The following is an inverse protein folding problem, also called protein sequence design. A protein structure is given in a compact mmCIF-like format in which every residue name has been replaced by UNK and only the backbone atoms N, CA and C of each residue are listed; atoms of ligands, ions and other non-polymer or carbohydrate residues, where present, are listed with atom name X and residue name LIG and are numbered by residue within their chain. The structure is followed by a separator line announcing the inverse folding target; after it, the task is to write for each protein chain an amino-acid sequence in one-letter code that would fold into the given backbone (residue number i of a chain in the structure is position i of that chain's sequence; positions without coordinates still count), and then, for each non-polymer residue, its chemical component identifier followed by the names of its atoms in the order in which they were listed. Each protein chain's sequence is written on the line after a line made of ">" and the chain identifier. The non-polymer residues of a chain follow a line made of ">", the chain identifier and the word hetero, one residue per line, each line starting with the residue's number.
data_IF_593734408569
#
_entry.id   IF_593734408569
#
_cell.length_a   1.000
_cell.length_b   1.000
_cell.length_c   1.000
_cell.angle_alpha   90.00
_cell.angle_beta   90.00
_cell.angle_gamma   90.00
#
_symmetry.space_group_name_H-M   'P 1'
#
loop_
_entity.id
_entity.type
_entity.pdbx_description
1 polymer ?
#
# COMPACT_ATOMS: atom_id res chain seq x y z
N UNK A 1 -21.42 -9.15 -75.13
CA UNK A 1 -20.21 -9.70 -74.85
C UNK A 1 -19.25 -8.60 -73.54
N UNK A 2 -19.28 -7.51 -74.33
CA UNK A 2 -18.49 -6.37 -73.81
C UNK A 2 -18.85 -6.35 -72.03
N UNK A 3 -20.61 -6.05 -72.00
CA UNK A 3 -21.06 -5.82 -70.61
C UNK A 3 -20.69 -6.90 -69.81
N UNK A 4 -21.07 -8.09 -70.11
CA UNK A 4 -20.62 -9.08 -69.11
C UNK A 4 -19.03 -9.29 -68.70
N UNK A 5 -18.33 -9.24 -69.13
CA UNK A 5 -16.99 -8.80 -68.54
C UNK A 5 -16.34 -7.77 -68.10
N UNK A 6 -17.55 -7.08 -67.73
CA UNK A 6 -17.26 -5.87 -66.68
C UNK A 6 -17.93 -6.26 -65.32
N UNK A 7 -19.18 -6.69 -65.81
CA UNK A 7 -20.14 -7.58 -64.61
C UNK A 7 -18.81 -8.40 -63.75
N UNK A 8 -18.48 -9.29 -64.31
CA UNK A 8 -17.53 -10.14 -63.81
C UNK A 8 -16.18 -9.54 -62.93
N UNK A 9 -15.71 -8.47 -63.76
CA UNK A 9 -14.45 -8.06 -63.39
C UNK A 9 -14.68 -7.01 -61.73
N UNK A 10 -16.30 -6.27 -61.80
CA UNK A 10 -16.57 -5.81 -60.72
C UNK A 10 -16.86 -6.78 -59.63
N UNK A 11 -17.27 -8.05 -60.06
CA UNK A 11 -17.69 -9.08 -58.52
C UNK A 11 -16.89 -9.99 -58.23
N UNK A 12 -15.08 -9.70 -58.93
CA UNK A 12 -14.00 -10.64 -58.64
C UNK A 12 -13.38 -9.26 -57.97
N UNK A 13 -13.52 -8.03 -57.65
CA UNK A 13 -13.10 -7.18 -57.45
C UNK A 13 -13.71 -7.14 -55.79
N UNK A 14 -15.36 -6.66 -55.68
CA UNK A 14 -15.84 -6.91 -54.57
C UNK A 14 -15.74 -8.41 -53.48
N UNK A 15 -15.45 -9.99 -54.57
CA UNK A 15 -14.90 -10.65 -53.76
C UNK A 15 -13.49 -10.84 -53.34
N UNK A 16 -12.89 -9.75 -53.54
CA UNK A 16 -11.19 -9.77 -53.38
C UNK A 16 -11.11 -8.63 -52.15
N UNK A 17 -12.32 -7.37 -52.34
CA UNK A 17 -12.80 -6.51 -51.22
C UNK A 17 -13.58 -7.13 -49.55
N UNK A 18 -13.94 -8.44 -49.98
CA UNK A 18 -14.75 -9.06 -49.03
C UNK A 18 -13.68 -9.82 -47.97
N UNK A 19 -12.72 -10.54 -49.00
CA UNK A 19 -11.56 -10.98 -48.14
C UNK A 19 -10.43 -10.20 -47.50
N UNK A 20 -10.53 -9.37 -47.56
CA UNK A 20 -9.46 -8.41 -47.10
C UNK A 20 -10.23 -7.94 -46.04
N UNK A 21 -11.54 -7.50 -45.54
CA UNK A 21 -12.31 -7.50 -44.07
C UNK A 21 -12.30 -8.27 -43.14
N UNK A 22 -11.91 -9.38 -43.71
CA UNK A 22 -11.83 -10.23 -42.73
C UNK A 22 -10.93 -9.86 -41.68
N UNK A 23 -11.19 -8.63 -40.51
CA UNK A 23 -10.01 -7.85 -40.04
C UNK A 23 -9.58 -9.67 -39.01
N UNK A 24 -7.95 -9.65 -39.14
CA UNK A 24 -7.80 -10.98 -38.26
C UNK A 24 -8.54 -10.67 -36.59
N UNK A 25 -9.11 -11.87 -36.25
CA UNK A 25 -9.93 -11.78 -34.69
C UNK A 25 -8.70 -12.11 -33.71
N UNK A 26 -8.73 -10.96 -32.89
CA UNK A 26 -7.53 -11.62 -32.14
C UNK A 26 -8.02 -12.37 -31.42
N UNK A 27 -7.94 -13.69 -31.66
CA UNK A 27 -8.01 -15.06 -30.72
C UNK A 27 -6.94 -15.31 -29.32
N UNK A 28 -6.15 -14.00 -28.92
CA UNK A 28 -5.69 -14.21 -27.87
C UNK A 28 -6.73 -13.77 -26.55
N UNK A 29 -6.27 -15.07 -25.44
CA UNK A 29 -6.89 -14.76 -24.49
C UNK A 29 -6.83 -13.52 -23.67
N UNK A 30 -8.00 -12.80 -23.26
CA UNK A 30 -7.74 -11.46 -22.78
C UNK A 30 -8.02 -11.35 -21.31
N UNK A 31 -7.29 -11.08 -20.39
CA UNK A 31 -7.10 -10.82 -19.06
C UNK A 31 -7.15 -9.54 -18.35
N UNK A 32 -8.53 -9.64 -17.82
CA UNK A 32 -8.18 -8.16 -17.79
C UNK A 32 -7.71 -7.97 -16.45
N UNK A 33 -6.77 -6.75 -16.04
CA UNK A 33 -6.16 -6.62 -14.54
C UNK A 33 -6.75 -4.99 -14.16
N UNK A 34 -7.15 -5.12 -12.77
CA UNK A 34 -7.08 -4.07 -12.25
C UNK A 34 -5.84 -3.94 -11.71
N UNK A 35 -5.02 -2.48 -11.38
CA UNK A 35 -3.34 -2.66 -10.85
C UNK A 35 -3.61 -1.46 -10.28
N UNK A 36 -3.60 -1.39 -9.17
CA UNK A 36 -2.82 -0.07 -8.49
C UNK A 36 -1.60 0.60 -8.37
N UNK A 37 -1.47 2.04 -9.34
CA UNK A 37 -0.74 2.77 -9.43
C UNK A 37 -0.97 4.23 -9.31
N UNK A 38 0.08 4.64 -8.86
CA UNK A 38 0.41 5.76 -8.19
C UNK A 38 1.83 6.27 -9.52
N UNK A 39 0.77 6.84 -10.58
CA UNK A 39 1.27 7.24 -11.82
C UNK A 39 2.01 8.76 -11.62
N UNK A 40 2.86 9.29 -10.29
CA UNK A 40 3.26 10.42 -10.35
C UNK A 40 4.34 10.07 -9.55
N UNK A 41 4.97 8.50 -8.96
CA UNK A 41 5.70 7.92 -8.87
C UNK A 41 7.01 7.78 -9.68
N UNK A 42 8.23 8.16 -8.89
CA UNK A 42 9.09 6.96 -10.14
C UNK A 42 9.01 6.14 -10.62
N UNK A 43 9.75 5.64 -12.21
CA UNK A 43 9.52 4.90 -12.52
C UNK A 43 8.26 3.76 -12.36
N UNK A 44 6.75 4.10 -11.58
CA UNK A 44 5.83 3.14 -11.57
C UNK A 44 4.76 2.77 -12.97
N UNK A 45 4.83 4.09 -13.89
CA UNK A 45 4.64 4.02 -15.28
C UNK A 45 5.70 3.18 -16.45
N UNK A 46 6.86 3.56 -15.91
CA UNK A 46 7.65 2.60 -17.41
C UNK A 46 7.42 1.67 -17.05
N UNK A 47 7.66 1.21 -15.60
CA UNK A 47 7.73 -0.77 -14.60
C UNK A 47 6.39 -1.65 -15.12
N UNK A 48 5.64 -0.65 -14.90
CA UNK A 48 4.11 -1.11 -15.06
C UNK A 48 4.42 -1.69 -16.42
N UNK A 49 4.32 -0.75 -17.65
CA UNK A 49 4.28 -1.04 -19.01
C UNK A 49 5.09 -2.25 -19.42
N UNK A 50 6.69 -1.93 -18.79
CA UNK A 50 7.81 -2.87 -19.21
C UNK A 50 7.37 -4.64 -18.47
N UNK A 51 6.50 -4.70 -17.36
CA UNK A 51 5.90 -6.10 -16.94
C UNK A 51 5.31 -6.34 -17.69
N UNK A 52 4.10 -6.07 -18.21
CA UNK A 52 2.87 -6.15 -18.59
C UNK A 52 3.24 -6.70 -20.37
N UNK A 53 4.08 -5.80 -20.99
CA UNK A 53 4.44 -5.84 -22.02
C UNK A 53 5.65 -7.08 -22.41
N UNK A 54 6.21 -7.33 -21.31
CA UNK A 54 7.40 -8.39 -21.22
C UNK A 54 6.49 -10.12 -21.08
N UNK A 55 5.48 -9.74 -20.43
CA UNK A 55 4.89 -10.93 -19.84
C UNK A 55 3.88 -11.37 -21.16
N UNK A 56 3.40 -10.26 -21.67
CA UNK A 56 2.36 -10.51 -23.54
C UNK A 56 3.86 -11.06 -24.54
N UNK A 57 4.63 -10.62 -24.00
CA UNK A 57 6.28 -11.17 -25.32
C UNK A 57 6.23 -12.84 -24.94
N UNK A 58 6.30 -12.66 -23.76
CA UNK A 58 6.90 -14.52 -23.68
C UNK A 58 5.75 -15.29 -23.08
N UNK A 59 4.26 -14.43 -23.45
CA UNK A 59 2.45 -15.28 -23.57
C UNK A 59 2.16 -14.77 -24.77
N UNK A 60 2.44 -14.84 -25.96
CA UNK A 60 2.12 -14.52 -27.52
C UNK A 60 0.46 -14.88 -27.45
N UNK A 61 -0.04 -16.02 -26.84
CA UNK A 61 -1.56 -16.59 -26.64
C UNK A 61 -2.58 -15.37 -25.46
N UNK A 62 -1.58 -14.10 -25.13
CA UNK A 62 -2.47 -14.03 -24.24
C UNK A 62 -2.51 -12.11 -24.59
N UNK A 63 -3.69 -11.22 -24.00
CA UNK A 63 -3.61 -9.82 -24.28
C UNK A 63 -4.39 -9.46 -22.70
N UNK A 64 -3.24 -8.42 -22.18
CA UNK A 64 -3.74 -7.78 -21.32
C UNK A 64 -4.69 -6.57 -21.19
N UNK A 65 -5.87 -6.49 -20.29
CA UNK A 65 -6.70 -5.33 -20.68
C UNK A 65 -6.16 -5.02 -19.06
N UNK A 66 -5.84 -3.47 -19.03
CA UNK A 66 -5.01 -3.25 -17.78
C UNK A 66 -5.47 -1.78 -17.77
N UNK A 67 -6.36 -1.62 -16.66
CA UNK A 67 -7.39 -0.41 -15.79
C UNK A 67 -6.12 -0.39 -14.80
N UNK A 68 -5.82 0.92 -14.59
CA UNK A 68 -4.98 1.90 -13.62
C UNK A 68 -5.61 2.59 -12.38
N UNK A 69 -5.33 2.71 -10.99
CA UNK A 69 -5.84 3.46 -10.66
C UNK A 69 -5.69 3.13 -9.26
N UNK A 70 -5.69 4.50 -8.24
CA UNK A 70 -4.53 4.90 -7.38
C UNK A 70 -5.51 5.46 -5.95
N UNK A 71 -5.15 5.15 -4.69
CA UNK A 71 -5.76 5.11 -3.53
C UNK A 71 -7.40 4.93 -3.00
N UNK A 72 -8.19 5.54 -3.11
CA UNK A 72 -9.67 6.02 -2.55
C UNK A 72 -10.06 5.45 -3.87
N UNK A 73 -9.70 5.68 -5.26
CA UNK A 73 -10.48 5.58 -6.49
C UNK A 73 -10.30 4.11 -7.09
N UNK A 74 -9.04 3.80 -6.61
CA UNK A 74 -8.88 1.65 -6.45
C UNK A 74 -9.97 1.15 -6.08
N UNK A 75 -10.24 1.74 -4.54
CA UNK A 75 -11.06 1.02 -3.52
C UNK A 75 -12.13 1.06 -4.32
N UNK A 76 -12.61 1.77 -4.29
CA UNK A 76 -14.14 2.51 -4.90
C UNK A 76 -14.36 1.73 -6.51
N UNK A 77 -13.48 1.83 -6.88
CA UNK A 77 -13.50 0.71 -8.21
C UNK A 77 -13.85 -0.72 -7.93
N UNK A 78 -12.80 -1.02 -6.74
CA UNK A 78 -13.01 -2.71 -6.66
C UNK A 78 -14.30 -2.93 -6.05
N UNK A 79 -14.72 -2.03 -5.16
CA UNK A 79 -16.07 -2.44 -4.22
C UNK A 79 -17.03 -2.26 -5.70
N UNK A 80 -17.05 -1.37 -6.73
CA UNK A 80 -17.93 -1.39 -7.84
C UNK A 80 -17.94 -2.93 -8.27
N UNK A 81 -17.14 -3.41 -8.39
CA UNK A 81 -16.66 -4.62 -9.64
C UNK A 81 -17.11 -5.77 -8.60
N UNK A 82 -17.18 -5.91 -7.45
CA UNK A 82 -17.43 -6.99 -6.54
C UNK A 82 -19.35 -7.00 -6.04
N UNK A 83 -20.00 -5.77 -5.99
CA UNK A 83 -21.45 -5.32 -6.29
C UNK A 83 -21.86 -5.79 -7.44
N UNK A 84 -21.02 -5.49 -8.93
CA UNK A 84 -21.57 -6.21 -9.96
C UNK A 84 -21.49 -7.27 -10.34
N UNK A 85 -20.32 -8.32 -9.56
CA UNK A 85 -20.23 -9.67 -9.51
C UNK A 85 -19.51 -9.65 -10.89
N UNK A 86 -18.70 -8.87 -11.38
CA UNK A 86 -17.93 -8.98 -12.81
C UNK A 86 -16.08 -8.59 -11.96
N UNK A 87 -15.95 -9.55 -11.35
CA UNK A 87 -14.15 -9.40 -10.97
C UNK A 87 -13.47 -9.17 -12.27
N UNK A 88 -12.69 -8.17 -11.73
CA UNK A 88 -11.25 -8.26 -13.17
C UNK A 88 -10.33 -9.42 -13.00
N UNK A 89 -9.99 -10.59 -13.68
CA UNK A 89 -9.25 -11.27 -13.59
C UNK A 89 -8.33 -11.97 -12.56
N UNK A 90 -6.97 -10.71 -12.35
CA UNK A 90 -6.01 -10.31 -12.00
C UNK A 90 -6.44 -9.01 -11.40
N UNK A 91 -6.00 -9.07 -9.71
CA UNK A 91 -5.68 -7.55 -9.02
C UNK A 91 -4.93 -7.64 -8.15
N UNK A 92 -5.09 -6.67 -7.61
CA UNK A 92 -3.98 -6.14 -6.13
C UNK A 92 -4.77 -5.90 -5.08
N UNK A 93 -4.42 -6.83 -4.34
CA UNK A 93 -5.45 -6.73 -2.82
C UNK A 93 -4.54 -6.60 -1.64
N UNK A 94 -5.19 -6.36 -0.35
CA UNK A 94 -4.84 -6.40 0.68
C UNK A 94 -4.84 -7.52 1.66
N UNK A 95 -3.77 -7.80 2.64
CA UNK A 95 -4.51 -8.58 3.30
C UNK A 95 -4.87 -8.41 4.73
N UNK A 96 -6.23 -7.68 4.46
CA UNK A 96 -6.40 -6.63 5.33
C UNK A 96 -8.20 -6.42 5.21
N UNK A 97 -8.96 -6.23 6.37
CA UNK A 97 -10.15 -5.44 6.17
C UNK A 97 -10.62 -4.38 4.98
N UNK A 98 -9.64 -3.82 4.43
CA UNK A 98 -10.47 -3.15 3.07
C UNK A 98 -10.59 -4.33 2.14
N UNK A 99 -9.89 -5.57 2.25
CA UNK A 99 -10.44 -6.57 1.44
C UNK A 99 -11.59 -7.76 1.79
N UNK A 100 -12.32 -7.40 2.99
CA UNK A 100 -12.76 -8.64 4.02
C UNK A 100 -13.76 -8.40 3.01
N UNK A 101 -14.67 -7.78 2.21
CA UNK A 101 -15.97 -7.79 1.31
C UNK A 101 -15.54 -8.83 0.51
N UNK A 102 -14.39 -9.31 0.12
CA UNK A 102 -13.92 -9.40 -1.16
C UNK A 102 -13.50 -11.28 -0.82
N UNK A 103 -13.41 -11.23 0.70
CA UNK A 103 -13.12 -12.95 1.51
C UNK A 103 -14.83 -13.31 1.77
N UNK A 104 -15.55 -12.25 2.26
CA UNK A 104 -17.55 -12.51 2.57
C UNK A 104 -17.79 -12.90 1.69
N UNK A 105 -17.57 -12.68 0.36
CA UNK A 105 -18.68 -12.83 -0.92
C UNK A 105 -17.84 -13.99 -1.79
N UNK A 106 -16.31 -14.38 -1.23
CA UNK A 106 -15.73 -15.73 -1.91
C UNK A 106 -15.61 -15.30 -3.07
N UNK A 107 -15.30 -14.06 -3.43
CA UNK A 107 -15.16 -13.73 -5.05
C UNK A 107 -13.29 -13.55 -4.99
N UNK A 108 -12.29 -14.08 -4.59
CA UNK A 108 -10.73 -14.91 -4.57
C UNK A 108 -10.72 -15.98 -4.81
N UNK A 109 -10.25 -16.77 -5.47
CA UNK A 109 -9.48 -17.86 -6.16
C UNK A 109 -8.66 -18.12 -4.95
N UNK A 110 -8.75 -19.79 -4.55
CA UNK A 110 -7.96 -20.24 -3.56
C UNK A 110 -6.43 -20.37 -4.14
N UNK A 111 -5.33 -20.07 -4.63
CA UNK A 111 -4.27 -20.10 -4.64
C UNK A 111 -3.40 -21.26 -4.01
N UNK A 112 -4.00 -21.81 -3.06
CA UNK A 112 -3.36 -22.70 -2.35
C UNK A 112 -3.10 -24.51 -3.45
N UNK A 113 -3.87 -25.14 -4.25
CA UNK A 113 -3.83 -26.09 -4.94
C UNK A 113 -2.53 -25.31 -6.35
N UNK A 114 -2.80 -24.34 -6.65
CA UNK A 114 -1.48 -23.65 -8.02
C UNK A 114 0.01 -23.68 -7.27
N UNK A 115 -0.15 -23.15 -5.90
CA UNK A 115 1.25 -22.86 -5.53
C UNK A 115 2.33 -24.44 -5.03
N UNK A 116 0.82 -25.48 -4.64
CA UNK A 116 1.46 -26.59 -4.59
C UNK A 116 2.03 -27.46 -5.66
N UNK A 117 1.15 -27.14 -6.85
CA UNK A 117 1.37 -27.93 -8.02
C UNK A 117 2.45 -27.58 -8.13
N UNK A 118 2.98 -26.19 -8.48
CA UNK A 118 4.13 -25.61 -8.86
C UNK A 118 5.41 -25.49 -7.77
N UNK A 119 5.24 -25.62 -6.79
CA UNK A 119 6.36 -26.14 -5.97
C UNK A 119 7.03 -24.87 -5.49
N UNK A 120 6.53 -23.82 -5.44
CA UNK A 120 7.17 -22.04 -5.56
C UNK A 120 7.51 -22.06 -3.95
N UNK A 121 6.78 -22.51 -3.22
CA UNK A 121 5.90 -21.96 -1.80
C UNK A 121 7.52 -21.76 -0.63
N UNK A 122 8.50 -22.30 -1.19
CA UNK A 122 10.07 -21.79 -0.27
C UNK A 122 10.43 -21.37 -1.35
N UNK A 123 10.11 -20.43 -2.29
CA UNK A 123 10.72 -19.68 -2.80
C UNK A 123 10.86 -17.76 -2.28
N UNK A 124 9.81 -18.24 -1.29
CA UNK A 124 9.16 -16.76 -0.38
C UNK A 124 9.21 -16.82 0.99
N UNK A 125 9.04 -16.05 1.76
CA UNK A 125 9.35 -15.99 3.21
C UNK A 125 8.00 -16.41 3.21
N UNK A 126 8.48 -17.60 4.40
CA UNK A 126 7.38 -18.69 5.11
C UNK A 126 6.30 -18.01 5.62
N UNK A 127 5.99 -16.59 6.38
CA UNK A 127 5.11 -15.71 7.00
C UNK A 127 4.12 -15.45 5.58
N UNK A 128 4.59 -15.12 4.41
CA UNK A 128 3.76 -14.36 3.36
C UNK A 128 2.90 -15.39 2.82
N UNK A 129 3.83 -17.14 2.98
CA UNK A 129 2.92 -18.11 2.40
C UNK A 129 2.18 -19.00 3.27
N UNK A 130 1.89 -18.30 4.18
CA UNK A 130 1.21 -18.64 5.47
C UNK A 130 -0.56 -18.44 5.31
N UNK A 131 -1.58 -19.50 5.17
CA UNK A 131 -2.70 -18.93 4.81
C UNK A 131 -3.19 -18.37 6.19
N UNK A 132 -2.69 -18.65 7.32
CA UNK A 132 -3.29 -18.38 8.42
C UNK A 132 -2.91 -16.33 8.66
N UNK A 133 -2.29 -15.86 8.36
CA UNK A 133 -2.19 -14.90 7.78
C UNK A 133 -2.85 -14.09 6.82
N UNK A 134 -4.14 -14.58 6.34
CA UNK A 134 -4.37 -13.88 5.15
C UNK A 134 -6.15 -14.53 6.06
N UNK A 135 -6.75 -13.12 5.69
CA UNK A 135 -8.30 -12.87 6.23
C UNK A 135 -9.18 -14.18 5.69
N UNK A 136 -8.90 -14.78 4.69
CA UNK A 136 -9.68 -15.78 3.72
C UNK A 136 -9.58 -17.00 4.40
N UNK A 137 -8.28 -17.43 5.54
CA UNK A 137 -8.20 -18.45 5.80
C UNK A 137 -7.36 -19.49 4.79
N UNK A 138 -7.10 -19.63 3.46
CA UNK A 138 -6.34 -19.79 2.40
C UNK A 138 -5.66 -18.91 1.72
N UNK A 139 -4.66 -18.92 0.75
CA UNK A 139 -3.90 -18.36 0.01
C UNK A 139 -4.44 -17.94 -1.07
N UNK A 140 -5.61 -16.38 -0.93
CA UNK A 140 -5.91 -15.64 -1.49
C UNK A 140 -5.30 -14.81 -2.78
N UNK A 141 -4.00 -14.45 -2.15
CA UNK A 141 -3.16 -13.98 -2.96
C UNK A 141 -1.76 -14.24 -2.53
N UNK A 142 -0.72 -14.04 -3.75
CA UNK A 142 0.88 -13.81 -3.16
C UNK A 142 1.13 -12.34 -3.04
N UNK A 143 1.24 -12.46 -1.85
CA UNK A 143 2.16 -11.50 -1.31
C UNK A 143 3.42 -10.44 -1.70
N UNK A 144 3.19 -9.04 -2.40
CA UNK A 144 4.73 -8.78 -3.12
C UNK A 144 5.90 -8.92 -1.47
N UNK A 145 5.51 -8.69 -0.19
CA UNK A 145 6.58 -8.66 0.68
C UNK A 145 5.33 -8.34 2.01
N UNK A 146 6.72 -7.64 2.80
CA UNK A 146 6.14 -7.67 4.17
C UNK A 146 6.05 -5.83 4.52
N UNK A 147 5.31 -5.44 5.09
CA UNK A 147 5.24 -3.90 4.93
C UNK A 147 5.28 -3.10 6.55
N UNK A 148 5.92 -2.45 6.76
CA UNK A 148 6.23 -1.62 7.61
C UNK A 148 5.23 -0.27 7.79
N UNK A 149 4.27 0.01 7.86
CA UNK A 149 3.21 1.07 8.03
C UNK A 149 3.53 2.63 8.60
N UNK A 150 4.35 2.04 9.47
CA UNK A 150 4.71 3.20 10.26
C UNK A 150 6.45 3.22 9.75
N UNK A 151 6.33 4.52 9.46
CA UNK A 151 8.05 4.79 9.13
C UNK A 151 7.74 6.50 9.47
N UNK A 152 9.61 6.95 10.40
CA UNK A 152 9.21 8.10 10.68
C UNK A 152 10.91 8.79 9.68
N UNK A 153 10.37 9.87 9.16
CA UNK A 153 11.15 10.49 7.99
C UNK A 153 11.66 11.50 9.19
N UNK A 154 12.95 11.61 9.22
CA UNK A 154 13.76 12.96 9.32
C UNK A 154 14.01 13.93 8.98
N UNK A 155 14.04 15.04 8.24
CA UNK A 155 14.72 16.05 7.80
C UNK A 155 16.13 16.66 8.49
N UNK A 156 17.47 16.04 8.41
CA UNK A 156 18.38 16.67 8.71
C UNK A 156 18.47 17.75 8.52
N UNK A 157 18.17 18.20 7.02
CA UNK A 157 18.61 19.72 6.55
C UNK A 157 17.61 21.02 6.93
N UNK A 158 16.44 20.26 7.34
CA UNK A 158 15.47 21.58 8.11
C UNK A 158 16.04 21.69 10.01
N UNK A 159 16.23 20.62 10.33
CA UNK A 159 17.01 20.71 11.67
C UNK A 159 18.25 21.33 11.92
N UNK A 160 19.04 21.17 11.48
CA UNK A 160 19.86 21.79 11.06
C UNK A 160 20.06 23.41 10.94
N UNK A 161 19.51 23.73 9.95
CA UNK A 161 19.28 25.03 9.67
C UNK A 161 18.24 25.93 10.98
N UNK A 162 17.90 25.20 12.02
CA UNK A 162 17.36 25.83 13.41
C UNK A 162 18.33 25.68 14.35
N UNK A 163 19.07 24.87 14.20
CA UNK A 163 20.08 24.57 15.56
C UNK A 163 19.52 22.98 16.34
N UNK A 164 18.51 22.62 15.73
CA UNK A 164 17.63 21.47 16.40
C UNK A 164 18.47 19.89 15.96
N UNK A 165 18.68 19.64 17.10
CA UNK A 165 18.94 17.57 16.52
C UNK A 165 17.16 16.87 16.41
N UNK A 166 17.27 15.79 16.08
CA UNK A 166 16.60 14.61 16.25
C UNK A 166 15.78 14.91 17.54
N UNK A 167 14.50 14.74 17.87
CA UNK A 167 13.67 14.69 18.95
C UNK A 167 13.51 12.65 19.30
N UNK A 168 14.13 12.55 20.80
CA UNK A 168 14.26 10.97 21.30
C UNK A 168 12.53 10.94 21.64
N UNK A 169 11.72 11.85 22.49
CA UNK A 169 10.73 11.98 22.92
C UNK A 169 9.51 12.74 22.73
N UNK A 170 8.28 12.64 22.84
CA UNK A 170 7.34 13.83 22.64
C UNK A 170 7.35 14.91 23.22
N UNK A 171 7.98 15.41 24.60
CA UNK A 171 8.47 16.56 25.00
C UNK A 171 9.42 17.62 24.35
N UNK A 172 10.05 16.83 23.58
CA UNK A 172 11.16 16.98 22.94
C UNK A 172 10.48 18.03 21.14
N UNK A 173 10.02 16.97 20.84
CA UNK A 173 9.11 17.36 19.50
C UNK A 173 7.97 18.74 19.93
N UNK A 174 7.20 18.36 21.15
CA UNK A 174 6.62 20.10 21.61
C UNK A 174 7.22 21.05 21.63
N UNK A 175 8.82 20.67 22.45
CA UNK A 175 9.69 21.95 22.47
C UNK A 175 10.02 22.85 21.30
N UNK A 176 10.04 21.81 19.96
CA UNK A 176 10.82 22.11 18.88
C UNK A 176 9.58 22.87 17.78
N UNK A 177 8.59 23.20 18.21
CA UNK A 177 7.15 23.23 17.69
C UNK A 177 7.29 25.10 17.21
N UNK A 178 7.72 25.56 18.40
CA UNK A 178 7.67 27.49 18.43
C UNK A 178 9.23 27.62 17.15
N UNK A 179 10.18 26.99 17.55
CA UNK A 179 11.48 27.22 17.00
C UNK A 179 11.34 26.79 14.78
N UNK A 180 10.47 25.68 14.84
CA UNK A 180 10.28 25.22 13.16
C UNK A 180 9.21 26.17 12.98
N UNK A 181 8.08 26.66 13.53
CA UNK A 181 6.96 27.54 12.95
C UNK A 181 7.56 28.94 12.44
N UNK A 182 8.42 29.70 13.90
CA UNK A 182 9.29 31.19 13.25
C UNK A 182 10.05 31.05 12.44
N UNK A 183 10.65 29.68 11.86
CA UNK A 183 11.53 29.79 10.94
C UNK A 183 10.60 29.19 9.73
N UNK A 184 9.53 29.20 9.73
CA UNK A 184 8.62 29.06 8.76
C UNK A 184 8.00 27.55 8.24
N UNK A 185 8.51 26.47 8.85
CA UNK A 185 8.72 25.16 8.73
C UNK A 185 7.72 24.11 9.57
N UNK A 186 7.14 23.56 9.20
CA UNK A 186 6.11 22.36 10.13
C UNK A 186 6.65 21.10 10.62
N UNK A 187 6.34 21.08 11.90
CA UNK A 187 7.39 20.03 12.51
C UNK A 187 7.14 18.36 11.94
N UNK A 188 5.59 18.00 12.20
CA UNK A 188 5.18 16.49 11.62
C UNK A 188 4.60 16.82 10.30
N UNK A 189 4.79 16.69 9.09
CA UNK A 189 3.77 16.40 7.75
C UNK A 189 3.18 14.63 8.10
N UNK A 190 2.11 15.40 7.93
CA UNK A 190 1.28 13.59 7.55
C UNK A 190 -0.23 14.17 6.64
N UNK A 191 0.23 13.51 5.72
CA UNK A 191 -1.07 13.98 4.25
C UNK A 191 -2.38 12.78 4.66
N UNK A 192 -3.16 13.55 5.32
CA UNK A 192 -4.30 12.84 5.84
C UNK A 192 -5.86 12.99 5.93
N UNK A 193 -5.49 13.65 3.89
CA UNK A 193 -7.14 13.82 3.70
C UNK A 193 -7.66 12.33 3.03
N UNK A 194 -6.72 11.54 2.78
CA UNK A 194 -7.20 10.10 2.46
C UNK A 194 -7.29 9.42 4.25
N UNK A 195 -8.61 9.65 4.86
CA UNK A 195 -8.72 9.23 6.33
C UNK A 195 -8.12 7.94 6.92
N UNK A 196 -7.33 6.69 6.04
CA UNK A 196 -6.41 5.65 6.25
C UNK A 196 -5.11 6.05 7.14
N UNK A 197 -4.88 7.13 6.25
CA UNK A 197 -3.23 7.30 6.77
C UNK A 197 -3.07 7.51 8.25
N UNK A 198 -3.84 8.50 8.78
CA UNK A 198 -3.59 8.73 10.07
C UNK A 198 -3.62 7.74 11.34
N UNK A 199 -4.70 6.53 10.74
CA UNK A 199 -4.65 5.25 11.06
C UNK A 199 -3.74 4.17 11.30
N UNK A 200 -3.53 3.94 9.80
CA UNK A 200 -2.30 3.24 9.34
C UNK A 200 -0.97 3.59 9.70
N UNK A 201 -0.55 4.12 9.00
CA UNK A 201 0.67 5.46 9.63
C UNK A 201 1.32 6.01 10.74
N UNK A 202 0.05 6.07 11.47
CA UNK A 202 0.21 6.62 12.91
C UNK A 202 -0.47 6.10 14.16
N UNK A 203 -1.16 5.76 14.37
CA UNK A 203 -2.60 5.66 15.01
C UNK A 203 -2.54 4.08 15.41
N UNK A 204 -2.46 3.20 14.62
CA UNK A 204 -2.10 1.87 14.86
C UNK A 204 -0.64 1.67 15.55
N UNK A 205 0.39 2.32 15.40
CA UNK A 205 1.36 2.22 16.36
C UNK A 205 1.12 2.85 17.56
N UNK A 206 0.34 4.40 17.62
CA UNK A 206 0.40 4.08 18.92
C UNK A 206 -0.53 3.76 19.81
N UNK A 207 -1.80 3.08 19.60
CA UNK A 207 -2.76 2.17 19.91
C UNK A 207 -2.14 0.57 20.58
N UNK A 208 -0.82 0.33 19.55
CA UNK A 208 -0.04 -0.37 20.00
C UNK A 208 0.60 -0.22 21.60
N UNK A 209 1.24 0.67 20.96
CA UNK A 209 2.20 1.44 22.12
C UNK A 209 1.59 1.42 23.71
N UNK A 210 0.37 2.25 23.37
CA UNK A 210 -0.72 2.25 24.84
C UNK A 210 -1.38 0.83 25.60
N UNK A 211 -1.84 0.34 24.45
CA UNK A 211 -2.83 -1.08 24.68
C UNK A 211 -1.81 -1.85 24.94
N UNK A 212 -0.83 -2.01 24.43
CA UNK A 212 0.24 -3.36 24.35
C UNK A 212 -0.07 -4.15 22.77
N UNK A 213 0.78 -5.06 22.87
CA UNK A 213 1.35 -5.52 20.97
C UNK A 213 -0.20 -6.57 21.09
N UNK A 214 -0.96 -7.24 21.63
CA UNK A 214 -1.68 -8.64 21.61
C UNK A 214 -2.91 -7.75 22.10
N UNK A 215 -3.71 -6.36 22.21
CA UNK A 215 -4.42 -5.67 22.78
C UNK A 215 -5.94 -6.15 21.69
N UNK A 216 -5.06 -6.13 20.27
CA UNK A 216 -6.31 -6.47 18.89
C UNK A 216 -7.09 -7.55 19.67
N UNK A 217 -6.25 -8.82 19.62
CA UNK A 217 -6.62 -9.97 20.23
C UNK A 217 -7.78 -10.14 21.32
N UNK A 218 -7.47 -9.44 22.64
CA UNK A 218 -8.09 -9.28 23.70
C UNK A 218 -9.36 -8.36 23.05
N UNK A 219 -9.32 -7.69 22.57
CA UNK A 219 -10.59 -6.67 21.78
C UNK A 219 -11.99 -8.25 21.20
N UNK A 220 -11.27 -8.78 20.25
CA UNK A 220 -11.55 -9.82 19.29
C UNK A 220 -12.37 -10.58 20.47
N UNK A 221 -11.50 -11.25 21.09
CA UNK A 221 -11.80 -12.63 22.28
C UNK A 221 -12.72 -11.96 23.15
N UNK A 222 -13.29 -10.75 22.92
CA UNK A 222 -14.19 -9.78 24.32
C UNK A 222 -13.58 -9.70 25.47
N UNK A 223 -12.00 -9.99 25.75
CA UNK A 223 -11.44 -9.71 27.15
C UNK A 223 -10.57 -7.75 27.18
N UNK A 224 -10.86 -7.65 26.05
CA UNK A 224 -10.82 -5.68 26.45
C UNK A 224 -11.61 -5.33 25.51
N UNK A 225 -11.71 -3.75 25.94
CA UNK A 225 -13.08 -3.29 24.64
C UNK A 225 -12.02 -1.62 24.25
N UNK A 226 -12.86 -1.55 23.37
CA UNK A 226 -12.18 -0.05 22.45
C UNK A 226 -12.64 1.63 23.50
N UNK A 227 -13.40 1.39 24.93
CA UNK A 227 -13.96 1.86 25.69
C UNK A 227 -12.68 1.92 27.05
N UNK A 228 -12.00 1.26 27.13
CA UNK A 228 -10.34 0.71 27.81
C UNK A 228 -9.56 2.39 28.30
N UNK A 229 -9.44 2.23 29.27
CA UNK A 229 -8.77 3.74 29.65
C UNK A 229 -7.46 3.80 28.83
N UNK A 230 -6.87 2.39 28.32
CA UNK A 230 -5.41 2.83 27.34
C UNK A 230 -5.60 2.66 26.42
N UNK A 231 -6.61 2.31 25.36
CA UNK A 231 -7.38 3.03 24.39
C UNK A 231 -7.85 4.36 23.97
N UNK A 232 -8.77 4.78 24.93
CA UNK A 232 -9.01 5.96 25.24
C UNK A 232 -7.48 7.19 25.13
N UNK A 233 -6.74 6.49 25.91
CA UNK A 233 -5.72 7.48 25.99
C UNK A 233 -4.71 7.40 24.74
N UNK A 234 -4.71 6.59 23.72
CA UNK A 234 -4.08 6.47 22.90
C UNK A 234 -5.21 7.11 22.26
N UNK A 235 -5.93 7.57 21.57
CA UNK A 235 -6.81 8.45 20.94
C UNK A 235 -6.85 10.23 21.32
N UNK A 236 -6.44 10.16 22.72
CA UNK A 236 -6.39 11.43 23.24
C UNK A 236 -4.83 11.88 22.81
N UNK A 237 -3.97 11.38 22.72
CA UNK A 237 -2.22 11.25 22.43
C UNK A 237 -2.50 12.16 20.74
N UNK A 238 -3.69 11.38 19.93
CA UNK A 238 -3.71 11.96 18.79
C UNK A 238 -4.47 13.89 19.00
N UNK A 239 -5.56 13.53 19.47
CA UNK A 239 -5.95 14.93 19.59
C UNK A 239 -4.66 15.99 20.38
N UNK A 240 -3.61 15.54 21.49
CA UNK A 240 -2.81 16.32 21.58
C UNK A 240 -1.99 16.82 20.77
N UNK A 241 -1.18 15.61 19.66
CA UNK A 241 -0.33 15.80 18.95
C UNK A 241 -1.25 17.19 17.97
N UNK A 242 -1.98 17.54 18.08
CA UNK A 242 -3.02 18.63 17.20
C UNK A 242 -3.07 20.14 17.90
N UNK A 243 -3.24 19.81 19.28
CA UNK A 243 -3.41 20.60 20.06
C UNK A 243 -2.21 21.13 20.60
N UNK A 244 -0.90 20.76 20.34
CA UNK A 244 -0.19 21.11 20.73
C UNK A 244 1.10 21.71 19.93
N UNK A 245 0.16 21.47 18.70
CA UNK A 245 0.50 22.14 17.39
C UNK A 245 2.07 21.21 16.94
N UNK A 246 2.21 20.12 16.94
CA UNK A 246 3.09 19.12 16.85
C UNK A 246 2.80 19.07 15.21
N UNK A 247 1.50 18.82 14.84
CA UNK A 247 0.97 18.59 13.78
C UNK A 247 -0.32 19.37 13.62
N UNK A 248 -0.05 20.03 12.58
CA UNK A 248 -0.72 21.31 11.84
C UNK A 248 -1.94 20.57 11.86
N UNK A 249 -3.39 21.26 11.83
CA UNK A 249 -4.40 21.11 11.49
C UNK A 249 -4.94 20.74 9.84
N UNK A 250 -4.18 22.18 9.32
CA UNK A 250 -3.77 21.62 7.78
C UNK A 250 -3.53 20.59 7.21
N UNK A 251 -2.85 19.85 7.66
CA UNK A 251 -2.97 18.43 7.15
C UNK A 251 -3.65 17.42 6.99
N UNK A 252 -5.01 17.31 7.51
CA UNK A 252 -6.45 17.00 7.43
C UNK A 252 -6.74 16.98 6.28
N UNK A 253 -6.10 18.34 5.42
CA UNK A 253 -6.52 18.25 4.26
C UNK A 253 -5.70 18.18 3.22
N UNK A 254 -4.57 17.84 3.37
CA UNK A 254 -3.43 17.40 2.47
C UNK A 254 -3.75 16.15 1.84
N UNK A 255 -3.96 16.84 0.56
CA UNK A 255 -3.89 15.28 -0.59
C UNK A 255 -2.52 13.86 -0.41
N UNK A 256 -2.93 12.51 -0.16
CA UNK A 256 -2.06 11.72 -0.01
C UNK A 256 -0.66 11.75 -1.31
N UNK A 257 -1.27 12.49 -2.33
CA UNK A 257 0.34 12.27 -3.06
C UNK A 257 1.44 13.53 -2.95
N UNK A 258 0.87 14.41 -2.10
CA UNK A 258 1.35 15.87 -2.14
C UNK A 258 2.20 15.55 -1.35
N UNK A 259 2.31 14.73 -0.11
CA UNK A 259 3.25 14.19 1.35
C UNK A 259 4.64 14.41 1.00
N UNK A 260 5.19 13.81 -0.38
CA UNK A 260 6.68 13.10 -0.93
C UNK A 260 6.66 14.77 -1.27
N UNK A 261 6.25 15.67 -2.01
CA UNK A 261 6.60 16.94 -2.50
C UNK A 261 6.47 18.18 -1.19
N UNK A 262 5.80 18.05 -0.48
CA UNK A 262 6.22 18.95 0.87
C UNK A 262 7.58 18.47 1.26
N UNK A 263 7.24 17.25 1.54
CA UNK A 263 8.54 17.04 2.57
C UNK A 263 10.18 17.09 1.86
N UNK A 264 9.98 16.77 0.66
CA UNK A 264 11.26 16.90 -0.61
C UNK A 264 11.81 18.71 -0.32
N UNK A 265 10.50 19.14 -0.41
CA UNK A 265 10.58 20.78 -0.57
C UNK A 265 10.68 21.57 0.85
N UNK A 266 11.45 20.72 2.02
CA UNK A 266 11.80 20.73 3.37
C UNK A 266 10.81 22.01 3.38
N UNK A 267 9.43 21.41 3.54
CA UNK A 267 8.31 22.16 4.35
C UNK A 267 7.84 22.19 5.71
N UNK A 268 8.76 20.37 5.93
CA UNK A 268 8.74 20.08 7.63
C UNK A 268 9.84 19.46 7.99
N UNK A 269 10.06 19.09 9.14
CA UNK A 269 11.08 18.75 9.85
C UNK A 269 11.04 17.13 9.89
N UNK A 270 9.99 16.57 9.78
CA UNK A 270 9.37 15.25 10.35
C UNK A 270 8.19 14.69 9.03
N UNK A 271 8.49 13.42 8.62
CA UNK A 271 6.90 12.96 7.89
C UNK A 271 6.84 11.64 8.32
N UNK A 272 5.68 11.60 8.30
CA UNK A 272 4.97 10.20 8.87
C UNK A 272 4.44 9.51 7.34
N UNK A 273 4.60 8.15 7.16
CA UNK A 273 4.05 7.51 6.00
C UNK A 273 4.73 5.83 6.20
N UNK A 274 4.26 5.14 5.48
CA UNK A 274 4.41 3.70 5.68
C UNK A 274 6.24 3.40 4.98
N UNK A 275 6.66 2.76 4.96
CA UNK A 275 8.09 1.68 4.21
C UNK A 275 7.94 2.28 3.03
N UNK A 276 6.88 2.08 2.03
CA UNK A 276 6.62 2.27 0.76
C UNK A 276 7.11 3.51 0.26
N UNK A 277 6.90 4.64 1.06
CA UNK A 277 7.25 6.09 0.49
C UNK A 277 8.40 6.16 0.23
N UNK A 278 9.58 5.32 0.50
CA UNK A 278 10.61 5.73 -0.11
C UNK A 278 10.59 5.61 -1.72
N UNK A 279 9.76 5.04 -2.09
CA UNK A 279 9.42 4.70 -3.45
C UNK A 279 9.48 6.53 -4.31
N UNK A 280 8.82 7.02 -3.66
CA UNK A 280 8.49 8.24 -4.05
C UNK A 280 10.01 9.55 -4.00
N UNK A 281 11.09 8.97 -3.53
CA UNK A 281 12.17 9.86 -3.19
C UNK A 281 13.43 9.13 -4.19
N UNK A 282 13.12 8.25 -4.64
CA UNK A 282 14.55 7.22 -5.52
C UNK A 282 14.41 8.32 -6.81
N UNK A 283 15.26 8.11 -7.59
CA UNK A 283 15.67 8.64 -9.04
C UNK A 283 14.83 7.78 -9.89
N UNK A 284 14.62 8.80 -10.68
CA UNK A 284 13.19 8.15 -12.00
C UNK A 284 14.45 7.61 -12.85
N UNK A 285 14.65 6.51 -13.84
CA UNK A 285 15.14 5.73 -14.51
C UNK A 285 15.39 7.10 -15.99
N UNK A 286 14.05 6.68 -16.29
CA UNK A 286 13.84 7.81 -17.55
C UNK A 286 14.42 8.80 -17.80
N UNK A 287 14.13 10.23 -16.53
CA UNK A 287 14.47 11.00 -16.59
C UNK A 287 15.68 11.64 -16.01
N UNK A 288 15.99 10.86 -15.11
CA UNK A 288 17.12 10.97 -13.80
C UNK A 288 17.22 11.91 -13.24
N UNK A 289 15.69 12.03 -12.71
CA UNK A 289 15.48 12.92 -11.74
C UNK A 289 15.03 12.45 -10.50
N UNK A 290 14.92 13.05 -9.06
CA UNK A 290 14.58 12.21 -8.40
C UNK A 290 13.77 14.25 -7.19
N UNK A 291 13.16 13.70 -6.55
CA UNK A 291 12.58 14.40 -5.08
C UNK A 291 13.35 15.12 -4.32
N UNK A 292 14.27 13.87 -3.99
CA UNK A 292 15.88 14.50 -3.15
C UNK A 292 16.55 13.24 -3.74
N UNK A 293 17.45 14.41 -4.24
CA UNK A 293 18.92 13.52 -4.69
C UNK A 293 19.79 12.52 -4.14
N UNK A 294 20.00 11.50 -4.43
CA UNK A 294 20.84 10.53 -3.50
C UNK A 294 21.71 11.59 -2.67
N UNK A 295 22.38 12.19 -3.06
CA UNK A 295 23.62 13.05 -2.41
C UNK A 295 22.43 13.41 -0.91
N UNK A 296 21.38 13.83 -1.11
CA UNK A 296 20.93 14.96 -0.03
C UNK A 296 20.29 13.71 0.36
N UNK A 297 19.86 12.44 0.20
CA UNK A 297 19.18 11.83 1.01
C UNK A 297 19.83 10.79 2.40
N UNK A 298 21.15 11.39 2.34
CA UNK A 298 21.98 11.45 3.64
C UNK A 298 21.24 11.80 4.65
N UNK A 299 20.82 12.90 4.09
CA UNK A 299 20.38 13.92 5.59
C UNK A 299 18.86 13.62 5.73
N UNK A 300 18.26 12.24 5.39
CA UNK A 300 16.89 12.20 5.58
C UNK A 300 17.67 10.52 6.66
N UNK A 301 17.24 10.50 8.06
CA UNK A 301 17.06 9.31 8.80
C UNK A 301 15.54 8.86 8.70
N UNK A 302 15.34 7.66 9.10
CA UNK A 302 14.06 6.82 8.96
C UNK A 302 14.56 5.79 10.23
N UNK A 303 13.55 5.93 10.93
CA UNK A 303 13.60 5.26 11.75
C UNK A 303 11.61 5.31 12.54
N UNK A 304 11.48 5.12 13.83
CA UNK A 304 10.03 4.94 14.82
C UNK A 304 9.62 6.58 14.91
N UNK A 305 8.69 6.68 15.72
CA UNK A 305 8.07 7.94 16.27
C UNK A 305 8.78 7.74 17.60
N UNK A 306 9.15 8.87 18.11
CA UNK A 306 9.71 8.89 19.51
C UNK A 306 8.85 8.63 20.85
N UNK A 307 9.57 8.76 21.86
CA UNK A 307 9.29 8.14 22.88
C UNK A 307 7.62 8.97 23.34
N UNK A 308 6.52 8.01 23.56
CA UNK A 308 5.22 8.24 23.79
C UNK A 308 5.48 8.20 25.73
N UNK A 309 5.27 9.30 26.29
CA UNK A 309 5.00 9.19 28.25
C UNK A 309 3.63 8.06 28.21
N UNK A 310 3.78 7.48 29.11
CA UNK A 310 2.57 6.33 29.98
C UNK A 310 2.10 5.23 28.89
N UNK A 311 3.26 5.35 28.11
CA UNK A 311 3.03 3.96 26.87
C UNK A 311 3.72 2.34 27.20
N UNK A 312 2.77 1.66 27.51
CA UNK A 312 3.37 0.08 27.74
C UNK A 312 4.97 -0.22 26.99
N UNK A 313 4.99 0.48 26.05
CA UNK A 313 5.98 -0.10 24.91
C UNK A 313 6.14 1.07 24.14
N UNK A 314 8.05 1.56 24.48
CA UNK A 314 8.41 2.66 23.71
C UNK A 314 8.90 2.61 22.53
N UNK A 315 9.04 1.56 21.64
CA UNK A 315 9.81 1.20 20.73
C UNK A 315 9.08 0.14 19.79
N UNK A 316 8.29 0.42 18.70
CA UNK A 316 7.06 0.12 17.89
C UNK A 316 7.39 0.42 16.89
N UNK A 317 6.74 -0.13 15.51
CA UNK A 317 6.28 0.16 14.34
C UNK A 317 4.77 -1.00 14.15
N UNK A 318 3.70 -0.66 13.50
CA UNK A 318 2.94 -1.49 12.83
C UNK A 318 3.28 -2.25 11.73
N UNK A 319 3.57 -3.49 11.88
CA UNK A 319 3.64 -4.15 10.56
C UNK A 319 2.50 -4.92 10.18
N UNK A 320 2.53 -5.27 8.55
CA UNK A 320 1.60 -6.13 7.99
C UNK A 320 2.22 -7.15 6.83
N UNK A 321 1.47 -8.24 6.48
CA UNK A 321 1.35 -8.74 5.09
C UNK A 321 1.30 -7.71 4.13
N UNK A 322 2.37 -7.82 3.35
CA UNK A 322 2.42 -6.49 2.19
C UNK A 322 1.43 -6.86 0.80
N UNK A 323 0.71 -6.24 0.36
CA UNK A 323 -0.10 -6.07 -0.64
C UNK A 323 0.18 -7.49 -1.41
N UNK A 324 -0.74 -7.72 -2.34
CA UNK A 324 -0.53 -9.27 -3.25
C UNK A 324 -1.36 -9.07 -4.52
N UNK A 325 -0.98 -9.81 -5.28
CA UNK A 325 -1.86 -10.31 -6.43
C UNK A 325 -3.09 -11.31 -6.13
N UNK A 326 -4.46 -11.55 -6.52
CA UNK A 326 -5.08 -12.61 -6.70
C UNK A 326 -5.79 -12.63 -7.62
N UNK A 327 -6.25 -13.79 -8.17
CA UNK A 327 -7.24 -13.94 -8.89
C UNK A 327 -8.68 -14.18 -8.51
N UNK A 328 -9.90 -13.84 -9.32
CA UNK A 328 -10.86 -13.96 -9.13
C UNK A 328 -11.60 -15.28 -9.41
N UNK A 329 -12.55 -15.48 -8.18
CA UNK A 329 -12.81 -16.77 -8.29
C UNK A 329 -13.72 -17.17 -9.78
N UNK A 330 -14.36 -16.09 -10.36
CA UNK A 330 -15.18 -16.49 -11.36
C UNK A 330 -14.64 -17.09 -12.30
N UNK A 331 -13.15 -16.89 -13.02
CA UNK A 331 -12.30 -17.72 -13.91
C UNK A 331 -12.86 -19.35 -13.75
N UNK A 332 -13.05 -19.42 -14.77
CA UNK A 332 -13.81 -21.01 -15.19
C UNK A 332 -12.15 -22.13 -14.61
N UNK A 333 -12.44 -22.71 -14.13
CA UNK A 333 -11.05 -24.08 -13.85
C UNK A 333 -10.45 -24.70 -14.86
N UNK A 334 -9.51 -25.13 -15.30
CA UNK A 334 -9.05 -25.97 -16.31
C UNK A 334 -9.01 -24.77 -17.47
N UNK A 335 -9.32 -23.71 -17.77
CA UNK A 335 -9.69 -22.62 -18.72
C UNK A 335 -8.26 -22.04 -19.13
N UNK A 336 -8.00 -21.87 -20.35
CA UNK A 336 -6.57 -20.69 -20.89
C UNK A 336 -6.50 -19.88 -19.83
N UNK A 337 -7.82 -19.19 -19.84
CA UNK A 337 -7.48 -17.82 -18.70
C UNK A 337 -7.22 -18.37 -17.59
N UNK A 338 -7.70 -19.16 -16.75
CA UNK A 338 -7.09 -19.65 -15.41
C UNK A 338 -5.78 -19.85 -15.13
N UNK A 339 -4.98 -20.35 -16.08
CA UNK A 339 -3.90 -20.55 -16.57
C UNK A 339 -3.05 -19.61 -17.02
N UNK A 340 -3.37 -18.18 -17.54
CA UNK A 340 -2.26 -17.41 -18.14
C UNK A 340 -2.60 -16.23 -17.00
N UNK A 341 -3.89 -16.20 -15.84
CA UNK A 341 -3.69 -15.49 -14.82
C UNK A 341 -3.30 -15.35 -13.95
N UNK A 342 -3.16 -17.14 -13.42
CA UNK A 342 -1.97 -17.87 -12.60
C UNK A 342 -0.35 -17.20 -12.87
N UNK A 343 0.13 -17.55 -14.36
CA UNK A 343 0.84 -17.30 -14.96
C UNK A 343 1.54 -15.65 -15.03
N UNK A 344 0.30 -15.14 -14.88
CA UNK A 344 0.57 -13.18 -14.49
C UNK A 344 1.13 -13.24 -13.12
N UNK A 345 -0.04 -13.83 -12.08
CA UNK A 345 -0.09 -13.62 -10.63
C UNK A 345 2.04 -14.35 -10.71
N UNK A 346 2.27 -15.41 -10.70
CA UNK A 346 3.10 -15.64 -10.69
C UNK A 346 4.96 -14.85 -11.54
N UNK A 347 4.66 -14.18 -12.35
CA UNK A 347 5.53 -13.29 -13.08
C UNK A 347 5.39 -11.88 -11.90
N UNK A 348 4.23 -11.45 -11.94
CA UNK A 348 4.06 -10.15 -11.04
C UNK A 348 4.93 -10.36 -9.46
N UNK A 349 4.94 -11.97 -9.07
CA UNK A 349 5.53 -11.88 -8.01
C UNK A 349 6.79 -12.60 -7.82
N UNK A 350 7.10 -12.96 -9.63
CA UNK A 350 8.73 -13.67 -9.95
C UNK A 350 9.82 -12.72 -9.32
N UNK A 351 10.53 -13.66 -9.53
CA UNK A 351 12.03 -12.94 -9.28
C UNK A 351 12.10 -12.23 -10.13
N UNK A 352 12.38 -11.82 -10.97
CA UNK A 352 13.12 -10.37 -11.85
C UNK A 352 12.01 -9.39 -11.99
N UNK A 353 11.11 -9.55 -11.46
CA UNK A 353 9.72 -7.60 -11.29
C UNK A 353 10.05 -7.62 -9.89
N UNK A 354 10.41 -8.61 -8.75
CA UNK A 354 10.54 -8.66 -7.39
C UNK A 354 11.95 -7.68 -7.01
N UNK A 355 13.17 -8.04 -8.12
CA UNK A 355 14.31 -7.50 -8.37
C UNK A 355 14.10 -6.07 -8.95
N UNK A 356 13.75 -5.96 -9.57
CA UNK A 356 13.57 -4.64 -10.83
C UNK A 356 12.70 -3.45 -9.50
N UNK A 357 11.39 -4.30 -8.70
CA UNK A 357 10.64 -3.47 -7.67
C UNK A 357 11.72 -3.00 -6.70
N UNK A 358 12.46 -3.53 -6.07
CA UNK A 358 13.08 -3.69 -4.82
C UNK A 358 14.13 -2.69 -5.25
N UNK A 359 14.91 -2.49 -6.50
CA UNK A 359 15.69 -1.41 -6.48
C UNK A 359 15.10 -0.01 -7.41
N UNK A 360 13.84 -0.52 -7.46
CA UNK A 360 13.02 1.09 -7.88
C UNK A 360 12.31 1.18 -6.83
N UNK A 361 12.66 1.31 -5.89
CA UNK A 361 11.66 1.46 -4.52
C UNK A 361 10.36 1.04 -4.03
N UNK A 362 9.67 0.07 -5.12
CA UNK A 362 7.74 0.06 -5.11
C UNK A 362 7.96 -1.42 -4.23
N UNK A 363 8.96 -2.29 -3.04
CA UNK A 363 8.53 -2.97 -1.95
C UNK A 363 10.24 -3.19 -1.10
N UNK A 364 10.16 -2.24 -0.14
CA UNK A 364 11.42 -2.46 0.89
C UNK A 364 11.57 -3.51 1.41
N UNK A 365 10.68 -4.32 1.51
CA UNK A 365 10.83 -6.15 1.95
C UNK A 365 10.31 -6.67 1.51
N UNK A 366 10.87 -7.40 0.16
CA UNK A 366 10.17 -8.14 -0.87
C UNK A 366 9.97 -9.72 -0.12
N UNK A 367 8.64 -10.12 -0.58
CA UNK A 367 8.83 -11.24 -0.36
C UNK A 367 9.52 -12.77 -0.85
N UNK A 368 10.27 -12.84 -1.94
CA UNK A 368 11.03 -13.63 -2.21
C UNK A 368 12.37 -13.60 -1.21
N UNK A 369 13.06 -14.84 -1.37
CA UNK A 369 13.70 -15.59 -0.93
C UNK A 369 15.37 -15.56 -1.57
N UNK A 370 15.12 -15.51 -2.66
CA UNK A 370 16.50 -15.65 -3.81
C UNK A 370 16.94 -14.47 -4.47
N UNK A 371 16.50 -13.26 -3.84
CA UNK A 371 16.99 -11.51 -4.06
C UNK A 371 18.52 -12.07 -4.03
N UNK A 372 19.20 -11.09 -4.97
CA UNK A 372 20.58 -11.06 -4.58
C UNK A 372 20.54 -9.00 -4.46
N UNK A 373 20.27 -8.77 -2.79
CA UNK A 373 20.29 -7.58 -2.78
C UNK A 373 21.40 -6.97 -2.75
N UNK A 374 22.53 -7.94 -2.40
CA UNK A 374 24.41 -7.50 -2.86
C UNK A 374 24.55 -7.09 -4.12
N UNK A 375 23.77 -7.21 -5.26
CA UNK A 375 23.82 -6.97 -6.91
C UNK A 375 23.15 -5.74 -6.79
N UNK A 376 22.33 -5.41 -6.03
CA UNK A 376 21.31 -4.32 -6.89
C UNK A 376 21.63 -2.95 -6.19
N UNK A 377 21.48 -1.76 -7.22
CA UNK A 377 22.28 -0.19 -6.50
C UNK A 377 21.19 0.44 -6.26
N UNK A 378 20.95 0.36 -4.54
CA UNK A 378 20.10 0.49 -3.68
C UNK A 378 19.89 2.39 -3.32
N UNK A 379 19.90 3.15 -3.54
CA UNK A 379 19.96 4.63 -2.75
C UNK A 379 19.90 4.37 -1.64
N UNK A 380 20.64 5.79 -0.88
CA UNK A 380 20.89 5.80 0.51
C UNK A 380 19.84 5.84 1.39
N UNK A 381 18.24 6.03 1.11
CA UNK A 381 16.81 6.31 1.72
C UNK A 381 16.33 4.25 1.69
N UNK A 382 16.86 4.06 0.61
CA UNK A 382 16.71 2.19 0.16
C UNK A 382 17.40 1.49 0.99
N UNK A 383 18.31 2.15 1.28
CA UNK A 383 19.64 1.12 2.18
C UNK A 383 18.72 1.91 3.79
N UNK A 384 18.45 3.00 4.08
CA UNK A 384 18.40 2.83 5.20
C UNK A 384 16.52 2.31 5.20
N UNK A 385 15.51 2.48 4.52
CA UNK A 385 14.96 1.83 5.10
C UNK A 385 14.39 0.23 5.18
N UNK A 386 15.40 -0.63 4.41
CA UNK A 386 15.56 -1.38 4.90
C UNK A 386 16.15 -1.78 6.06
N UNK A 387 16.80 -1.11 6.76
CA UNK A 387 17.01 -1.00 7.80
C UNK A 387 16.32 -1.21 9.12
N UNK A 388 14.92 -0.39 8.96
CA UNK A 388 13.91 0.09 9.92
C UNK A 388 13.60 -1.25 10.62
N UNK A 389 13.27 -2.84 10.14
CA UNK A 389 12.88 -3.92 11.09
C UNK A 389 13.86 -3.62 12.43
N UNK A 390 15.08 -2.84 12.41
CA UNK A 390 16.23 -3.20 13.84
C UNK A 390 16.15 -1.92 14.42
N UNK A 391 15.56 -0.98 13.82
CA UNK A 391 14.94 0.28 14.91
C UNK A 391 13.75 -0.08 15.81
N UNK A 392 12.75 -0.97 15.96
CA UNK A 392 12.16 -1.22 17.03
C UNK A 392 12.24 -2.49 17.39
N UNK A 393 11.45 -2.53 18.72
CA UNK A 393 11.94 -4.06 19.46
C UNK A 393 10.31 -5.12 19.15
N UNK A 394 9.10 -4.11 18.90
CA UNK A 394 8.22 -4.82 18.55
C UNK A 394 6.89 -4.37 17.50
N UNK A 395 6.46 -5.39 17.02
CA UNK A 395 5.97 -5.27 16.29
C UNK A 395 4.46 -5.12 16.40
N UNK A 396 3.92 -3.99 16.34
CA UNK A 396 1.93 -4.22 16.44
C UNK A 396 1.22 -4.17 15.00
N UNK A 397 -0.13 -4.67 15.34
CA UNK A 397 -0.94 -4.94 14.31
C UNK A 397 -1.42 -3.55 14.20
N UNK A 398 -1.66 -3.75 12.52
CA UNK A 398 -2.31 -2.34 11.62
C UNK A 398 -4.10 -2.45 12.19
N UNK A 399 -4.65 -1.50 12.64
CA UNK A 399 -6.33 -2.10 12.85
C UNK A 399 -6.88 -2.47 11.57
N UNK A 400 -6.54 -1.80 10.48
CA UNK A 400 -7.31 -1.94 9.12
C UNK A 400 -6.77 -3.70 8.60
N UNK A 401 -5.75 -3.94 9.62
CA UNK A 401 -5.45 -5.33 9.24
C UNK A 401 -6.37 -6.50 10.05
N UNK A 402 -7.09 -5.92 11.47
CA UNK A 402 -6.99 -7.24 12.19
C UNK A 402 -8.60 -6.76 12.52
N UNK A 403 -9.40 -6.02 11.96
CA UNK A 403 -11.01 -5.38 12.34
C UNK A 403 -11.60 -4.66 10.92
N UNK A 404 -12.77 -5.44 11.07
CA UNK A 404 -13.80 -5.18 9.52
C UNK A 404 -13.90 -3.71 9.01
N UNK A 405 -14.14 -3.68 8.07
CA UNK A 405 -13.93 -2.11 7.43
C UNK A 405 -15.59 -1.20 8.59
N UNK A 406 -16.42 -2.07 8.81
CA UNK A 406 -17.22 -1.42 10.19
C UNK A 406 -16.94 -0.82 11.04
N UNK A 407 -15.94 -1.18 10.81
CA UNK A 407 -15.35 -1.40 13.01
C UNK A 407 -13.87 0.04 12.59
N UNK A 408 -13.28 0.25 11.51
CA UNK A 408 -12.00 0.80 11.18
C UNK A 408 -12.61 2.12 10.77
N UNK A 409 -13.44 2.01 9.90
CA UNK A 409 -13.83 3.71 9.57
C UNK A 409 -14.36 3.94 10.66
N UNK A 410 -14.75 3.80 11.51
CA UNK A 410 -15.41 4.92 12.40
C UNK A 410 -14.28 5.22 13.27
N UNK A 411 -13.17 4.43 13.05
CA UNK A 411 -11.52 5.26 13.94
C UNK A 411 -11.41 6.04 12.65
N UNK A 412 -11.25 6.16 12.02
CA UNK A 412 -10.82 6.96 10.48
C UNK A 412 -11.17 8.07 10.76
N UNK A 413 -13.01 8.11 10.85
CA UNK A 413 -13.53 9.58 10.87
C UNK A 413 -13.05 9.92 12.40
N UNK A 414 -12.86 9.32 13.62
CA UNK A 414 -12.68 9.34 14.94
C UNK A 414 -11.81 10.21 14.84
N UNK A 415 -10.59 9.90 14.38
CA UNK A 415 -8.84 10.41 14.48
C UNK A 415 -9.36 11.61 13.60
N UNK A 416 -9.89 11.90 12.61
CA UNK A 416 -10.34 12.88 12.08
C UNK A 416 -10.85 14.55 12.89
N UNK A 417 -12.08 13.55 13.38
CA UNK A 417 -12.83 14.44 14.41
C UNK A 417 -12.15 14.87 15.47
N UNK A 418 -11.53 13.91 16.08
CA UNK A 418 -9.93 14.74 17.24
C UNK A 418 -9.11 15.45 16.41
N UNK A 419 -8.77 15.38 15.92
CA UNK A 419 -7.53 16.40 15.03
C UNK A 419 -8.24 17.75 14.61
N UNK A 420 -9.79 17.56 14.60
CA UNK A 420 -10.32 19.15 14.28
C UNK A 420 -11.19 19.49 15.59
N UNK A 421 -10.90 19.05 16.35
CA UNK A 421 -11.28 19.03 17.66
C UNK A 421 -12.93 18.85 18.54
N UNK A 422 -13.72 18.59 17.31
CA UNK A 422 -15.50 18.07 17.08
C UNK A 422 -15.29 17.21 18.16
N UNK A 423 -14.74 15.89 18.20
CA UNK A 423 -15.36 15.06 19.42
C UNK A 423 -13.37 15.01 20.46
N UNK A 424 -14.19 14.36 21.53
CA UNK A 424 -13.70 13.49 23.03
C UNK A 424 -12.86 12.23 22.00
N UNK A 425 -12.01 12.07 22.77
CA UNK A 425 -11.13 10.58 23.25
C UNK A 425 -12.04 9.64 23.34
N UNK A 426 -13.25 9.94 24.63
CA UNK A 426 -13.84 8.97 24.89
C UNK A 426 -15.16 9.06 24.19
N UNK A 427 -15.28 9.92 23.94
CA UNK A 427 -17.04 9.89 22.47
C UNK A 427 -16.05 9.03 21.41
N UNK A 428 -15.20 9.27 20.86
CA UNK A 428 -14.64 8.21 19.41
C UNK A 428 -14.75 6.81 20.08
N UNK A 429 -13.61 6.50 21.24
CA UNK A 429 -13.64 5.40 21.59
C UNK A 429 -15.67 4.39 22.33
N UNK A 430 -16.24 5.59 22.30
CA UNK A 430 -17.85 5.09 22.40
C UNK A 430 -18.78 4.32 21.30
N UNK A 431 -18.16 5.45 20.14
CA UNK A 431 -18.55 5.06 18.78
C UNK A 431 -17.61 3.66 18.11
N UNK A 432 -16.84 3.63 18.44
CA UNK A 432 -15.98 2.66 17.68
C UNK A 432 -16.60 1.15 18.17
N UNK A 433 -16.90 1.46 20.05
CA UNK A 433 -17.01 0.53 20.78
C UNK A 433 -18.54 -0.13 20.25
N UNK A 434 -19.58 0.85 19.85
CA UNK A 434 -20.74 0.36 19.54
C UNK A 434 -20.62 -0.14 17.86
N UNK A 435 -19.52 0.17 17.07
CA UNK A 435 -19.36 -0.63 16.05
C UNK A 435 -18.97 -1.57 15.55
N UNK A 436 -18.13 -2.47 16.95
CA UNK A 436 -17.87 -3.67 17.31
C UNK A 436 -18.85 -4.81 17.70
N UNK A 437 -19.78 -3.99 18.91
CA UNK A 437 -20.60 -4.57 19.43
C UNK A 437 -21.80 -4.91 18.85
N UNK A 438 -21.93 -4.28 17.50
CA UNK A 438 -23.06 -4.83 16.40
C UNK A 438 -22.20 -5.64 15.43
N UNK A 439 -21.28 -6.12 15.46
CA UNK A 439 -20.84 -7.36 14.81
C UNK A 439 -20.93 -8.89 15.36
#
# INVERSE_FOLDING_TARGET
>A
MRKLKFAMIILAVLMISAVLLTGCKDDRVVIKVLYYLEASAPNAVADANLWFSTFEKNNPGVKIDRENLFDDAYHDKMRTYAAANDMPDVMYVWPSGRSDYLHDQKLLKDLTPFINRDGIKNLYISLTMDPSQQQAGYMAMIPQGITTTHAFFTNLEVLNAVGLQPAKNYAELVAQVPVLKAAGYQTILIPAQSTWVMQSCLFSMVAGRFCGPDWHERVNAKRAKFTDPDFVAALDFIRQLYADGVIDRSQVGVDYGEGPGMFASNMGAYYIDGDWRVGAFITDSDTGQALISPAKQNNIKIGVFPDIPGTKINSSSSVILGVGYAMAASIPSGSDKEKYAWELVKWLTGKEVSELRTERGGTPTPSRTDLNFGAMNLEPMQKAIGNLGGEFQTATAVIDGVFPSSVYEVINDGLISLALAQKTAAAVATEVQRAFDNL
#
